data_IF_690995331926
#
_entry.id   IF_690995331926
#
_cell.length_a   1.000
_cell.length_b   1.000
_cell.length_c   1.000
_cell.angle_alpha   90.00
_cell.angle_beta   90.00
_cell.angle_gamma   90.00
#
_symmetry.space_group_name_H-M   'P 1'
#
loop_
_entity.id
_entity.type
_entity.pdbx_description
1 polymer ?
#
# COMPACT_ATOMS: atom_id res chain seq x y z
N UNK A 1 12.88 -37.66 16.52
CA UNK A 1 12.81 -36.79 15.78
C UNK A 1 12.52 -36.02 16.06
N UNK A 2 13.78 -34.53 16.12
CA UNK A 2 13.61 -33.23 16.91
C UNK A 2 13.60 -32.48 15.29
N UNK A 3 12.43 -31.67 15.42
CA UNK A 3 12.22 -30.76 14.41
C UNK A 3 13.13 -29.83 14.15
N UNK A 4 13.39 -29.68 12.75
CA UNK A 4 14.27 -28.67 11.71
C UNK A 4 13.97 -27.39 12.49
N UNK A 5 14.71 -26.38 12.28
CA UNK A 5 14.11 -25.06 12.21
C UNK A 5 14.66 -24.50 11.10
N UNK A 6 13.19 -23.37 11.05
CA UNK A 6 13.43 -22.98 9.81
C UNK A 6 14.72 -22.20 9.42
N UNK A 7 14.93 -22.36 8.24
CA UNK A 7 16.60 -21.29 7.41
C UNK A 7 16.42 -20.04 7.72
N UNK A 8 17.15 -19.44 7.83
CA UNK A 8 17.47 -17.89 7.46
C UNK A 8 17.11 -17.39 6.20
N UNK A 9 16.59 -16.63 5.62
CA UNK A 9 15.80 -15.52 4.92
C UNK A 9 17.43 -15.59 4.16
N UNK A 10 17.80 -15.89 2.53
CA UNK A 10 19.03 -14.99 2.18
C UNK A 10 18.25 -13.90 1.64
N UNK A 11 19.04 -12.66 1.25
CA UNK A 11 18.49 -11.65 0.54
C UNK A 11 19.15 -12.14 -0.73
N UNK A 12 18.22 -12.13 -2.08
CA UNK A 12 18.33 -12.40 -3.18
C UNK A 12 19.69 -10.65 -3.59
N UNK A 13 20.64 -11.63 -3.98
CA UNK A 13 21.64 -10.73 -4.40
C UNK A 13 21.57 -10.22 -6.43
N UNK A 14 21.32 -9.52 -6.61
CA UNK A 14 21.41 -8.97 -7.58
C UNK A 14 22.07 -8.88 -8.78
N UNK A 15 21.79 -10.02 -9.32
CA UNK A 15 23.15 -10.55 -10.99
C UNK A 15 22.78 -9.21 -11.94
N UNK A 16 24.82 -9.27 -11.73
CA UNK A 16 25.18 -8.30 -12.57
C UNK A 16 24.29 -7.82 -14.12
N UNK A 17 24.30 -6.62 -14.60
CA UNK A 17 24.06 -6.21 -16.44
C UNK A 17 25.02 -6.40 -16.74
N UNK A 18 24.64 -7.81 -18.09
CA UNK A 18 25.63 -7.94 -19.00
C UNK A 18 25.90 -7.06 -20.03
N UNK A 19 26.64 -6.25 -20.07
CA UNK A 19 26.66 -5.53 -21.63
C UNK A 19 26.88 -5.67 -22.65
N UNK A 20 26.01 -5.59 -24.02
CA UNK A 20 25.84 -6.13 -25.24
C UNK A 20 26.01 -4.47 -25.79
N UNK A 21 27.41 -4.95 -26.66
CA UNK A 21 28.00 -3.66 -27.63
C UNK A 21 26.71 -3.47 -28.61
N UNK A 22 26.61 -2.43 -29.42
CA UNK A 22 25.96 -1.72 -30.41
C UNK A 22 26.96 -2.39 -31.50
N UNK A 23 25.46 -2.53 -32.51
CA UNK A 23 25.76 -2.23 -34.14
C UNK A 23 24.80 -1.84 -34.42
N UNK A 24 25.08 -0.50 -35.29
CA UNK A 24 24.35 0.09 -36.10
C UNK A 24 22.98 1.16 -36.36
N UNK A 25 22.87 2.04 -36.58
CA UNK A 25 21.85 2.96 -37.50
C UNK A 25 21.70 2.74 -38.57
N UNK A 26 20.40 3.13 -38.96
CA UNK A 26 20.14 4.38 -39.66
C UNK A 26 19.07 5.08 -39.03
N UNK A 27 19.51 6.50 -39.62
CA UNK A 27 18.70 7.64 -39.33
C UNK A 27 17.46 7.77 -40.23
N UNK A 28 16.54 7.69 -39.49
CA UNK A 28 15.32 8.42 -40.09
C UNK A 28 14.87 10.22 -39.38
N UNK A 29 15.00 10.91 -40.79
CA UNK A 29 14.13 12.27 -40.30
C UNK A 29 12.44 12.43 -39.72
N UNK A 30 12.29 13.03 -38.40
CA UNK A 30 10.55 13.12 -38.32
C UNK A 30 10.98 14.57 -37.67
N UNK A 31 10.09 15.43 -38.36
CA UNK A 31 9.46 16.57 -37.60
C UNK A 31 8.98 16.66 -36.40
N UNK A 32 8.88 17.14 -35.60
CA UNK A 32 7.82 17.51 -34.48
C UNK A 32 6.44 18.10 -34.97
N UNK A 33 5.33 17.33 -34.97
CA UNK A 33 3.93 18.00 -34.92
C UNK A 33 4.20 18.41 -33.27
N UNK A 34 3.40 19.46 -33.54
CA UNK A 34 3.31 20.08 -31.98
C UNK A 34 1.60 19.59 -31.42
N UNK A 35 1.31 18.77 -30.74
CA UNK A 35 -0.15 18.66 -29.79
C UNK A 35 0.40 18.81 -28.40
N UNK A 36 0.69 20.08 -27.87
CA UNK A 36 0.93 20.13 -26.63
C UNK A 36 -0.98 20.19 -25.93
N UNK A 37 -1.05 18.99 -25.67
CA UNK A 37 -2.70 18.84 -24.24
C UNK A 37 -1.50 19.25 -22.88
N UNK A 38 -2.17 20.16 -22.70
CA UNK A 38 -1.95 20.88 -21.50
C UNK A 38 -2.35 20.23 -19.88
N UNK A 39 -1.47 18.97 -20.13
CA UNK A 39 -1.97 19.53 -18.60
C UNK A 39 -1.38 19.99 -17.33
N UNK A 40 -2.09 20.95 -16.90
CA UNK A 40 -1.66 21.58 -15.45
C UNK A 40 -0.89 20.93 -14.58
N UNK A 41 0.04 20.66 -13.96
CA UNK A 41 0.75 20.24 -13.14
C UNK A 41 0.44 20.81 -12.07
N UNK A 42 -0.73 20.35 -11.75
CA UNK A 42 -0.90 20.78 -9.57
C UNK A 42 0.58 20.39 -9.47
N UNK A 43 1.38 21.32 -9.07
CA UNK A 43 2.44 21.36 -8.09
C UNK A 43 2.25 20.90 -7.16
N UNK A 44 1.93 19.33 -6.90
CA UNK A 44 1.84 19.13 -5.38
C UNK A 44 2.65 19.29 -4.90
N UNK A 45 2.77 20.22 -3.67
CA UNK A 45 3.86 20.75 -2.33
C UNK A 45 4.31 19.49 -1.87
N UNK A 46 5.16 18.90 -2.32
CA UNK A 46 5.58 17.98 -1.22
C UNK A 46 5.63 18.18 0.34
N UNK A 47 4.50 17.11 1.00
CA UNK A 47 4.23 17.12 1.95
C UNK A 47 5.41 16.59 2.90
N UNK A 48 6.38 16.56 2.53
CA UNK A 48 7.88 16.40 3.42
C UNK A 48 8.36 17.31 3.24
N UNK A 49 9.45 18.16 4.54
CA UNK A 49 10.24 19.01 4.29
C UNK A 49 11.44 18.91 2.96
N UNK A 50 11.86 19.74 2.24
CA UNK A 50 12.58 19.78 1.11
C UNK A 50 14.38 19.35 1.92
N UNK A 51 14.17 19.97 3.10
CA UNK A 51 15.56 20.31 4.08
C UNK A 51 16.27 18.98 4.57
N UNK A 52 15.24 18.18 4.44
CA UNK A 52 15.91 16.73 4.80
C UNK A 52 16.77 16.01 4.06
N UNK A 53 17.90 15.25 5.10
CA UNK A 53 18.72 14.50 4.23
C UNK A 53 18.10 13.09 3.26
N UNK A 54 18.82 13.15 2.62
CA UNK A 54 17.86 11.67 1.76
C UNK A 54 19.06 10.42 2.51
N UNK A 55 18.18 9.36 1.46
CA UNK A 55 18.52 7.97 2.18
C UNK A 55 18.78 7.50 1.08
N UNK A 56 19.66 6.31 0.29
CA UNK A 56 19.25 5.48 -0.84
C UNK A 56 18.47 4.19 0.10
N UNK A 57 17.99 3.52 -1.37
CA UNK A 57 17.24 2.47 -0.74
C UNK A 57 17.96 1.17 0.00
N UNK A 58 19.32 1.05 -0.42
CA UNK A 58 20.06 0.36 -0.13
C UNK A 58 20.15 0.78 1.62
N UNK A 59 20.70 1.77 1.79
CA UNK A 59 21.15 1.99 3.11
C UNK A 59 19.67 2.12 3.90
N UNK A 60 18.82 2.53 3.26
CA UNK A 60 16.91 1.98 4.55
C UNK A 60 16.93 0.35 4.50
N UNK A 61 17.10 -0.37 3.71
CA UNK A 61 16.88 -1.34 3.89
C UNK A 61 18.16 -2.61 4.83
N UNK A 62 19.18 -1.61 5.11
CA UNK A 62 20.42 -2.20 5.90
C UNK A 62 19.64 -1.83 7.01
N UNK A 63 19.68 -0.62 7.61
CA UNK A 63 19.00 0.00 8.79
C UNK A 63 18.25 0.07 9.30
N UNK A 64 17.06 -0.28 8.49
CA UNK A 64 15.26 -0.33 9.03
C UNK A 64 15.41 -1.68 8.72
N UNK A 65 15.77 -2.84 8.52
CA UNK A 65 15.61 -4.33 8.53
C UNK A 65 15.01 -4.87 9.65
N UNK A 66 13.85 -4.13 10.46
CA UNK A 66 13.48 -4.59 11.38
C UNK A 66 12.62 -5.86 11.36
N UNK A 67 12.62 -6.90 11.67
CA UNK A 67 11.93 -7.97 11.73
C UNK A 67 10.73 -8.46 12.76
N UNK A 68 10.84 -7.70 14.07
CA UNK A 68 9.85 -7.30 14.99
C UNK A 68 9.67 -6.25 15.05
N UNK A 69 8.64 -5.91 14.52
CA UNK A 69 8.07 -4.18 14.93
C UNK A 69 7.09 -4.17 14.89
N UNK A 70 5.89 -3.11 15.93
CA UNK A 70 4.75 -2.42 15.59
C UNK A 70 4.53 -1.72 14.51
N UNK A 71 3.27 -2.11 13.43
CA UNK A 71 3.35 -1.22 12.66
C UNK A 71 1.81 -0.38 13.24
N UNK A 72 2.00 1.06 13.14
CA UNK A 72 0.87 1.92 13.82
C UNK A 72 0.38 2.99 12.44
N UNK A 73 -0.99 3.00 12.06
CA UNK A 73 -1.50 3.59 10.83
C UNK A 73 -2.74 5.02 11.47
N UNK A 74 -1.94 6.09 11.08
CA UNK A 74 -3.16 7.22 11.70
C UNK A 74 -3.35 7.95 10.14
N UNK A 75 -4.58 8.35 10.25
CA UNK A 75 -5.28 9.22 9.28
C UNK A 75 -5.38 10.94 9.78
N UNK A 76 -4.82 11.85 8.82
CA UNK A 76 -5.03 13.37 9.30
C UNK A 76 -5.14 13.82 8.04
N UNK A 77 -5.20 15.03 7.88
CA UNK A 77 -5.43 15.95 7.04
C UNK A 77 -4.30 16.71 6.69
N UNK A 78 -4.29 17.20 5.57
CA UNK A 78 -2.62 17.00 4.57
C UNK A 78 -1.97 18.70 5.23
N UNK A 79 -2.58 19.41 5.10
CA UNK A 79 -1.75 20.29 6.28
C UNK A 79 -1.36 20.05 7.81
N UNK A 80 -2.50 19.27 8.12
CA UNK A 80 -1.84 19.01 9.64
C UNK A 80 -0.87 18.00 9.76
N UNK A 81 -0.98 16.76 8.98
CA UNK A 81 0.40 16.40 8.15
C UNK A 81 1.43 16.76 8.11
N UNK A 82 1.62 18.17 7.63
CA UNK A 82 2.84 18.95 6.86
C UNK A 82 3.49 19.64 8.26
N UNK A 83 2.55 19.84 9.22
CA UNK A 83 2.39 20.61 10.21
C UNK A 83 3.27 19.90 11.58
N UNK A 84 3.23 18.47 11.59
CA UNK A 84 3.72 17.43 12.15
C UNK A 84 5.18 17.08 12.12
N UNK A 85 5.13 16.76 10.58
CA UNK A 85 6.61 16.53 9.98
C UNK A 85 7.43 17.66 10.03
N UNK A 86 6.87 18.88 10.13
CA UNK A 86 8.19 20.27 10.45
C UNK A 86 8.28 20.22 11.69
N UNK A 87 8.00 19.75 12.52
CA UNK A 87 8.31 19.70 13.78
C UNK A 87 9.21 18.06 14.43
N UNK A 88 9.15 17.59 13.67
CA UNK A 88 9.87 16.18 13.74
C UNK A 88 11.45 16.29 13.56
N UNK A 89 12.49 16.04 14.38
CA UNK A 89 13.97 16.02 14.11
C UNK A 89 13.87 15.66 12.80
N UNK A 90 14.71 17.40 12.43
CA UNK A 90 15.18 17.52 10.96
C UNK A 90 16.85 17.31 10.13
N UNK A 91 17.45 17.12 11.87
CA UNK A 91 18.82 16.72 11.71
C UNK A 91 19.10 15.42 11.38
N UNK A 92 18.18 14.58 12.09
CA UNK A 92 18.51 12.99 12.10
C UNK A 92 17.25 12.78 10.74
N UNK A 93 16.28 12.96 10.54
CA UNK A 93 15.31 12.66 9.72
C UNK A 93 15.93 12.19 7.92
N UNK A 94 16.31 11.02 7.42
CA UNK A 94 16.37 10.76 6.45
C UNK A 94 15.52 10.43 5.30
N UNK A 95 14.96 10.94 4.22
CA UNK A 95 13.86 10.56 3.43
C UNK A 95 14.28 9.72 1.87
N UNK A 96 14.07 8.45 1.65
CA UNK A 96 14.14 7.94 0.87
C UNK A 96 13.98 8.55 -0.47
N UNK A 97 15.26 8.95 -1.17
CA UNK A 97 15.35 9.07 -2.53
C UNK A 97 16.21 8.42 -3.78
N UNK A 98 15.61 8.30 -4.78
CA UNK A 98 16.04 7.26 -5.45
C UNK A 98 16.15 8.00 -7.00
N UNK A 99 16.93 8.60 -7.48
CA UNK A 99 17.03 9.09 -8.97
C UNK A 99 16.37 10.58 -9.13
N UNK A 100 16.59 11.33 -7.75
CA UNK A 100 16.55 12.40 -7.41
C UNK A 100 14.60 12.67 -7.34
N UNK A 101 14.05 11.42 -6.99
CA UNK A 101 12.28 11.43 -6.41
C UNK A 101 12.63 10.70 -4.82
N UNK A 102 11.40 11.39 -4.42
CA UNK A 102 11.24 11.18 -2.88
C UNK A 102 9.47 10.95 -2.72
N UNK A 103 9.30 10.47 -3.51
CA UNK A 103 7.71 10.48 -3.77
C UNK A 103 7.49 9.02 -4.75
N UNK A 104 6.93 8.43 -4.43
CA UNK A 104 6.72 7.14 -5.36
C UNK A 104 5.21 6.73 -5.85
N UNK A 105 4.96 6.25 -6.89
CA UNK A 105 3.41 6.02 -7.57
C UNK A 105 3.45 4.62 -7.09
N UNK A 106 2.46 3.86 -6.43
CA UNK A 106 2.20 2.99 -6.19
C UNK A 106 0.65 2.30 -6.23
N UNK A 107 0.29 1.49 -6.77
CA UNK A 107 -0.71 0.46 -7.75
C UNK A 107 -1.04 -0.74 -7.09
N UNK A 108 -2.07 -0.61 -6.34
CA UNK A 108 -2.07 -2.31 -5.98
C UNK A 108 -3.51 -2.81 -6.87
N UNK A 109 -3.87 -3.84 -6.96
CA UNK A 109 -5.13 -4.76 -7.38
C UNK A 109 -5.49 -5.85 -6.53
N UNK A 110 -6.37 -5.65 -5.54
CA UNK A 110 -6.87 -6.72 -4.81
C UNK A 110 -7.59 -7.86 -5.61
N UNK A 111 -7.74 -8.70 -5.29
CA UNK A 111 -8.43 -10.29 -5.30
C UNK A 111 -9.38 -10.70 -4.30
N UNK A 112 -10.31 -11.10 -4.71
CA UNK A 112 -11.49 -11.53 -3.80
C UNK A 112 -12.51 -12.38 -4.48
N UNK A 113 -13.25 -12.89 -3.65
CA UNK A 113 -14.18 -14.17 -4.51
C UNK A 113 -15.34 -13.42 -4.51
N UNK A 114 -16.17 -13.70 -5.29
CA UNK A 114 -17.57 -12.47 -5.91
C UNK A 114 -18.51 -12.74 -4.31
N UNK A 115 -18.65 -13.35 -3.74
CA UNK A 115 -19.38 -13.15 -2.37
C UNK A 115 -18.35 -12.57 -1.12
N UNK A 116 -17.04 -11.98 -1.77
CA UNK A 116 -16.13 -11.60 -0.83
C UNK A 116 -16.02 -11.95 0.29
N UNK A 117 -15.09 -13.22 0.50
CA UNK A 117 -14.71 -13.69 1.68
C UNK A 117 -13.41 -13.07 2.49
N UNK A 118 -12.58 -13.00 1.54
CA UNK A 118 -11.63 -11.94 2.28
C UNK A 118 -11.55 -11.18 2.78
N UNK A 119 -12.81 -10.03 2.25
CA UNK A 119 -13.46 -8.87 2.96
C UNK A 119 -13.99 -9.06 3.99
N UNK A 120 -15.20 -10.09 4.00
CA UNK A 120 -15.60 -10.45 5.14
C UNK A 120 -14.77 -10.47 6.37
N UNK A 121 -13.69 -11.48 5.87
CA UNK A 121 -13.17 -12.05 7.10
C UNK A 121 -12.03 -11.20 7.50
N UNK A 122 -11.84 -10.07 6.96
CA UNK A 122 -11.18 -9.01 7.41
C UNK A 122 -12.24 -8.20 8.49
N UNK A 123 -13.21 -8.15 7.96
CA UNK A 123 -14.66 -6.94 8.85
C UNK A 123 -14.95 -7.22 10.01
N UNK A 124 -15.12 -8.90 10.08
CA UNK A 124 -15.10 -9.74 11.64
C UNK A 124 -13.69 -9.92 12.45
N UNK A 125 -13.03 -9.95 11.80
CA UNK A 125 -11.50 -9.87 12.19
C UNK A 125 -11.04 -11.64 12.74
N UNK A 126 -11.55 -12.01 11.33
CA UNK A 126 -11.44 -13.38 11.43
C UNK A 126 -9.70 -14.02 11.82
N UNK A 127 -9.59 -14.99 12.63
CA UNK A 127 -8.27 -15.70 12.02
C UNK A 127 -7.44 -16.33 10.94
N UNK A 128 -8.57 -16.62 9.89
CA UNK A 128 -8.12 -17.04 8.73
C UNK A 128 -8.36 -16.02 7.85
N UNK A 129 -8.25 -14.92 8.06
CA UNK A 129 -8.24 -13.55 7.06
C UNK A 129 -6.68 -13.97 5.93
N UNK A 130 -7.16 -13.75 4.82
CA UNK A 130 -6.19 -13.22 4.10
C UNK A 130 -6.46 -11.89 3.21
N UNK A 131 -5.68 -11.91 2.61
CA UNK A 131 -5.81 -10.87 1.41
C UNK A 131 -4.72 -11.41 0.19
N UNK A 132 -5.21 -11.03 -1.31
CA UNK A 132 -4.13 -11.49 -2.12
C UNK A 132 -4.82 -10.03 -3.18
N UNK A 133 -3.07 -9.74 -3.68
CA UNK A 133 -3.02 -8.60 -4.14
C UNK A 133 -2.03 -8.37 -5.38
N UNK A 134 -1.74 -7.92 -6.41
CA UNK A 134 -1.02 -7.42 -7.15
C UNK A 134 -0.18 -5.99 -6.41
N UNK A 135 0.74 -5.67 -6.48
CA UNK A 135 1.33 -4.49 -6.10
C UNK A 135 2.37 -3.86 -7.08
N UNK A 136 2.28 -2.85 -7.42
CA UNK A 136 2.83 -2.27 -8.67
C UNK A 136 3.86 -1.06 -8.58
N UNK A 137 5.37 -0.80 -8.92
CA UNK A 137 5.83 0.31 -8.11
C UNK A 137 6.06 1.05 -9.43
N UNK A 138 4.81 2.22 -9.77
CA UNK A 138 4.90 2.48 -11.05
C UNK A 138 6.43 3.10 -11.58
N UNK A 139 7.10 3.68 -11.08
CA UNK A 139 8.48 4.89 -11.27
C UNK A 139 9.46 3.90 -11.47
N UNK A 140 9.47 2.19 -11.30
CA UNK A 140 10.33 1.21 -11.48
C UNK A 140 9.91 0.11 -12.03
N UNK A 141 8.28 0.30 -12.40
CA UNK A 141 8.29 -1.30 -13.43
C UNK A 141 8.16 -2.71 -12.67
N UNK A 142 8.20 -2.44 -11.54
CA UNK A 142 8.42 -3.69 -10.86
C UNK A 142 6.88 -4.05 -10.02
N UNK A 143 6.73 -5.21 -9.92
CA UNK A 143 5.55 -5.43 -9.74
C UNK A 143 5.59 -7.04 -8.75
N UNK A 144 4.40 -7.44 -8.00
CA UNK A 144 4.70 -8.71 -6.67
C UNK A 144 3.09 -9.12 -7.14
N UNK A 145 3.02 -10.32 -6.83
CA UNK A 145 2.01 -11.00 -6.51
C UNK A 145 2.24 -11.16 -4.86
N UNK A 146 1.50 -10.72 -3.91
CA UNK A 146 1.65 -10.75 -2.82
C UNK A 146 0.27 -11.48 -2.07
N UNK A 147 0.37 -12.57 -1.19
CA UNK A 147 -0.36 -13.31 -0.36
C UNK A 147 -0.06 -13.00 1.06
N UNK A 148 -1.40 -11.83 1.86
CA UNK A 148 -1.29 -11.98 2.97
C UNK A 148 -2.01 -12.54 4.28
N UNK A 149 -1.39 -13.51 5.25
CA UNK A 149 -2.42 -14.14 6.22
C UNK A 149 -2.20 -13.25 7.46
N UNK A 150 -3.26 -14.00 8.45
CA UNK A 150 -2.81 -13.83 9.72
C UNK A 150 -2.20 -15.30 10.31
N UNK A 151 -1.04 -15.52 10.84
CA UNK A 151 -0.68 -16.88 11.60
C UNK A 151 -0.90 -17.12 13.12
N UNK A 152 -0.37 -18.07 13.48
CA UNK A 152 -0.73 -17.90 14.68
C UNK A 152 0.64 -17.32 15.78
N UNK A 153 -0.81 -16.48 16.76
CA UNK A 153 -0.34 -15.49 17.62
C UNK A 153 -0.08 -14.06 17.28
N UNK A 154 -1.24 -13.69 16.03
CA UNK A 154 -1.40 -12.90 15.65
C UNK A 154 -0.24 -11.89 14.84
N UNK A 155 0.15 -13.27 14.47
CA UNK A 155 1.58 -12.68 13.39
C UNK A 155 0.88 -12.44 11.77
N UNK A 156 1.50 -11.42 11.50
CA UNK A 156 1.18 -11.29 10.03
C UNK A 156 2.38 -11.90 9.48
N UNK A 157 2.15 -13.28 8.48
CA UNK A 157 2.46 -14.02 7.41
C UNK A 157 2.50 -12.87 5.88
N UNK A 158 3.47 -12.71 5.33
CA UNK A 158 3.74 -11.37 3.68
C UNK A 158 4.65 -12.81 3.41
N UNK A 159 3.71 -13.06 1.96
CA UNK A 159 4.83 -13.36 0.91
C UNK A 159 4.29 -13.06 -0.49
N UNK A 160 5.81 -13.24 -1.19
CA UNK A 160 5.37 -12.66 -2.36
C UNK A 160 6.21 -13.34 -3.35
N UNK A 161 5.70 -13.16 -4.41
CA UNK A 161 6.37 -13.74 -5.86
C UNK A 161 6.85 -11.99 -7.30
N UNK A 162 7.99 -12.26 -7.36
CA UNK A 162 7.88 -11.53 -8.85
C UNK A 162 7.26 -11.44 -9.73
N UNK A 163 6.09 -10.89 -10.59
CA UNK A 163 5.00 -10.38 -11.01
C UNK A 163 4.88 -9.44 -12.20
N UNK A 164 4.52 -9.82 -13.30
CA UNK A 164 4.29 -9.01 -14.12
C UNK A 164 3.54 -7.72 -14.25
N UNK A 165 3.78 -6.60 -14.72
CA UNK A 165 3.35 -5.36 -14.90
C UNK A 165 2.18 -5.52 -15.86
N UNK A 166 2.37 -6.30 -16.51
CA UNK A 166 1.20 -6.25 -17.49
C UNK A 166 0.01 -7.68 -16.91
N UNK A 167 0.00 -8.63 -16.31
CA UNK A 167 -0.73 -9.27 -15.68
C UNK A 167 -1.11 -8.81 -14.47
N UNK A 168 -1.26 -7.23 -14.00
CA UNK A 168 -1.31 -6.91 -12.26
C UNK A 168 -3.18 -7.32 -11.86
N UNK A 169 -3.85 -6.48 -13.34
CA UNK A 169 -5.19 -7.10 -13.15
C UNK A 169 -5.58 -8.13 -13.28
N UNK A 170 -4.57 -9.65 -13.31
CA UNK A 170 -5.51 -10.45 -13.41
C UNK A 170 -4.52 -11.63 -12.54
N UNK A 171 -4.75 -12.73 -12.21
CA UNK A 171 -4.37 -14.08 -11.49
C UNK A 171 -3.99 -14.72 -12.69
N UNK A 172 -2.82 -15.22 -13.63
CA UNK A 172 -2.41 -16.29 -13.96
C UNK A 172 -2.39 -17.12 -13.21
N UNK A 173 -1.80 -18.33 -14.38
CA UNK A 173 -1.85 -19.92 -14.57
C UNK A 173 -1.04 -20.08 -12.78
N UNK A 174 0.23 -19.24 -12.83
CA UNK A 174 1.75 -19.68 -11.52
C UNK A 174 0.77 -19.01 -11.02
N UNK A 175 0.10 -17.58 -11.09
CA UNK A 175 -0.16 -16.71 -10.04
C UNK A 175 -1.99 -17.43 -8.98
N UNK A 176 -2.14 -18.43 -9.83
CA UNK A 176 -3.44 -18.90 -9.20
C UNK A 176 -2.63 -20.35 -8.16
N UNK A 177 -1.66 -20.55 -8.58
CA UNK A 177 -0.87 -22.24 -8.18
C UNK A 177 -0.18 -21.50 -7.04
N UNK A 178 0.33 -20.24 -7.53
CA UNK A 178 1.17 -19.80 -5.90
C UNK A 178 0.27 -19.26 -4.77
N UNK A 179 -1.17 -18.56 -5.11
CA UNK A 179 -2.27 -18.16 -4.08
C UNK A 179 -2.65 -19.36 -3.80
N UNK A 180 -3.02 -20.53 -4.58
CA UNK A 180 -3.28 -21.70 -3.88
C UNK A 180 -2.42 -22.48 -2.50
N UNK A 181 -1.35 -22.49 -3.21
CA UNK A 181 -0.30 -22.80 -1.82
C UNK A 181 -0.50 -22.21 -0.76
N UNK A 182 -0.41 -20.82 -0.94
CA UNK A 182 -0.47 -20.23 0.13
C UNK A 182 -1.38 -19.82 1.31
N UNK A 183 -3.02 -20.73 0.65
CA UNK A 183 -4.34 -20.49 1.14
C UNK A 183 -4.82 -21.86 1.52
N UNK A 184 -4.25 -22.72 1.36
CA UNK A 184 -4.17 -24.39 1.40
C UNK A 184 -5.13 -24.84 2.50
N UNK A 185 -4.63 -24.12 3.66
CA UNK A 185 -5.05 -24.30 5.10
C UNK A 185 -6.14 -23.07 5.56
N UNK A 186 -5.76 -22.45 5.10
CA UNK A 186 -6.98 -20.99 5.70
C UNK A 186 -8.26 -20.72 5.20
N UNK A 187 -8.34 -21.22 3.73
CA UNK A 187 -10.09 -21.05 3.37
C UNK A 187 -10.29 -21.86 2.72
N UNK A 188 -11.80 -22.62 2.91
CA UNK A 188 -12.16 -23.46 1.70
C UNK A 188 -12.67 -22.85 0.19
N UNK A 189 -12.21 -21.00 0.23
CA UNK A 189 -12.48 -20.37 -1.59
C UNK A 189 -11.98 -21.02 -2.57
N UNK A 190 -12.41 -21.62 -3.43
CA UNK A 190 -11.46 -21.82 -4.52
C UNK A 190 -10.73 -20.74 -4.97
N UNK A 191 -9.63 -20.45 -5.22
CA UNK A 191 -8.91 -19.53 -5.98
C UNK A 191 -8.84 -18.86 -7.53
N UNK A 192 -9.78 -20.16 -8.35
CA UNK A 192 -10.61 -20.01 -9.40
C UNK A 192 -11.37 -19.07 -9.43
N UNK A 193 -12.25 -18.47 -8.03
CA UNK A 193 -13.09 -17.61 -7.93
C UNK A 193 -12.48 -16.57 -7.34
N UNK A 194 -11.46 -16.02 -7.44
CA UNK A 194 -10.86 -15.02 -7.11
C UNK A 194 -10.58 -13.71 -8.28
N UNK A 195 -11.38 -13.36 -8.46
CA UNK A 195 -11.44 -11.98 -9.33
C UNK A 195 -10.93 -10.55 -8.57
N UNK A 196 -10.69 -9.37 -9.67
CA UNK A 196 -9.93 -8.18 -9.45
C UNK A 196 -11.28 -7.35 -8.85
N UNK A 197 -11.15 -7.25 -7.23
CA UNK A 197 -12.50 -6.46 -7.26
C UNK A 197 -12.32 -4.98 -6.63
N UNK A 198 -10.86 -4.42 -6.29
CA UNK A 198 -10.46 -3.14 -6.20
C UNK A 198 -8.86 -2.87 -6.45
N UNK A 199 -8.86 -1.86 -7.40
CA UNK A 199 -7.77 -1.40 -7.11
C UNK A 199 -7.71 0.07 -6.14
N UNK A 200 -6.31 0.40 -5.67
CA UNK A 200 -5.97 1.46 -4.83
C UNK A 200 -4.49 1.79 -5.15
N UNK A 201 -4.72 3.25 -5.71
CA UNK A 201 -3.55 4.21 -5.81
C UNK A 201 -3.28 5.21 -5.00
N UNK A 202 -2.06 5.49 -4.95
CA UNK A 202 -1.17 6.34 -3.89
C UNK A 202 0.11 7.05 -4.26
N UNK A 203 0.30 7.68 -3.46
CA UNK A 203 1.63 8.50 -3.69
C UNK A 203 2.43 8.12 -2.50
N UNK A 204 3.96 7.57 -2.00
CA UNK A 204 4.79 7.09 -0.93
C UNK A 204 5.76 8.12 -0.91
N UNK A 205 6.07 8.95 0.10
CA UNK A 205 7.29 9.32 1.19
C UNK A 205 7.66 8.49 2.11
N UNK A 206 8.74 7.77 1.96
CA UNK A 206 9.53 6.99 2.94
C UNK A 206 10.25 7.67 4.14
N UNK A 207 10.39 7.57 5.10
CA UNK A 207 11.37 8.46 6.05
C UNK A 207 12.28 7.40 7.26
N UNK A 208 13.52 7.77 6.93
CA UNK A 208 13.64 6.95 8.35
C UNK A 208 14.20 7.96 9.36
N UNK A 209 13.90 7.11 10.69
CA UNK A 209 14.09 7.85 11.79
C UNK A 209 15.10 7.33 12.68
N UNK A 210 16.76 7.69 12.78
CA UNK A 210 17.66 6.70 13.41
C UNK A 210 17.27 7.06 14.94
N UNK A 211 17.51 6.15 15.73
CA UNK A 211 17.64 6.05 17.39
C UNK A 211 18.45 7.15 17.74
N UNK A 212 17.99 7.55 18.76
CA UNK A 212 18.46 9.38 18.73
C UNK A 212 18.14 9.07 20.68
N UNK A 213 18.54 10.20 21.56
CA UNK A 213 18.13 10.75 22.20
C UNK A 213 16.50 11.05 22.57
N UNK A 214 15.93 11.90 21.40
CA UNK A 214 14.53 12.32 21.34
C UNK A 214 13.91 10.87 20.89
N UNK A 215 14.28 9.79 19.72
CA UNK A 215 13.75 8.97 19.58
C UNK A 215 14.51 7.34 19.83
N UNK A 216 13.81 6.65 20.87
CA UNK A 216 14.03 5.61 21.98
C UNK A 216 14.72 4.16 20.66
N UNK A 217 14.40 4.27 19.44
CA UNK A 217 13.81 3.13 18.17
C UNK A 217 14.30 3.58 17.38
N UNK A 218 14.90 3.13 16.49
CA UNK A 218 14.87 2.89 14.81
C UNK A 218 13.82 2.62 14.59
N UNK A 219 13.21 3.56 13.54
CA UNK A 219 11.88 3.61 13.48
C UNK A 219 11.79 3.84 11.28
N UNK A 220 10.51 3.75 10.89
CA UNK A 220 10.39 3.78 9.52
C UNK A 220 8.89 4.64 9.35
N UNK A 221 9.15 5.36 8.91
CA UNK A 221 7.92 6.65 8.78
C UNK A 221 7.45 6.56 7.10
N UNK A 222 6.24 5.84 6.54
CA UNK A 222 5.45 6.23 5.33
C UNK A 222 4.60 6.75 5.54
N UNK A 223 4.73 8.45 4.99
CA UNK A 223 3.05 9.00 4.71
C UNK A 223 2.97 8.39 3.01
N UNK A 224 1.59 8.54 2.93
CA UNK A 224 0.32 8.09 1.52
C UNK A 224 -0.52 9.59 1.65
N UNK A 225 -0.22 9.95 -0.03
CA UNK A 225 -1.01 10.83 -0.30
C UNK A 225 -1.49 10.50 -1.97
N UNK A 226 -2.54 11.38 -2.08
CA UNK A 226 -3.15 11.08 -3.28
C UNK A 226 -4.08 9.65 -3.56
N UNK A 227 -4.58 9.37 -2.42
CA UNK A 227 -4.68 8.57 -2.07
C UNK A 227 -6.34 7.95 -3.36
N UNK A 228 -6.26 6.76 -3.64
CA UNK A 228 -7.38 6.58 -5.07
C UNK A 228 -8.06 5.34 -4.50
N UNK A 229 -9.36 4.94 -5.12
CA UNK A 229 -9.78 3.43 -5.14
C UNK A 229 -10.67 3.61 -6.27
N UNK A 230 -10.89 2.50 -7.29
CA UNK A 230 -11.56 2.00 -8.34
C UNK A 230 -12.07 0.43 -7.97
N UNK A 231 -13.24 0.34 -7.95
CA UNK A 231 -14.36 -0.50 -7.97
C UNK A 231 -14.03 -1.63 -9.08
N UNK A 232 -13.58 -2.61 -8.85
CA UNK A 232 -13.38 -3.22 -10.67
C UNK A 232 -14.18 -4.15 -10.57
N UNK A 233 -14.90 -4.61 -9.79
CA UNK A 233 -16.35 -6.09 -10.18
C UNK A 233 -17.78 -5.04 -9.68
N UNK A 234 -18.65 -5.62 -10.36
CA UNK A 234 -19.96 -5.29 -9.64
C UNK A 234 -20.21 -5.79 -8.09
N UNK A 235 -19.33 -7.10 -7.86
CA UNK A 235 -19.48 -7.63 -6.58
C UNK A 235 -18.99 -6.94 -5.22
N UNK A 236 -18.16 -5.70 -5.61
CA UNK A 236 -17.47 -4.89 -5.24
C UNK A 236 -18.49 -3.61 -4.74
N UNK A 237 -19.78 -3.73 -5.39
CA UNK A 237 -20.63 -2.59 -5.27
C UNK A 237 -22.46 -3.17 -5.01
N UNK A 238 -22.54 -4.25 -5.23
CA UNK A 238 -23.67 -4.81 -5.54
C UNK A 238 -24.39 -5.23 -4.19
N UNK A 239 -23.11 -5.80 -3.43
CA UNK A 239 -23.30 -6.61 -2.18
C UNK A 239 -24.73 -5.61 -1.00
N UNK A 240 -25.99 -6.40 -0.76
CA UNK A 240 -26.54 -5.98 0.43
C UNK A 240 -26.33 -7.18 1.60
N UNK A 241 -26.83 -6.91 2.41
CA UNK A 241 -26.69 -7.72 3.91
C UNK A 241 -28.18 -8.56 3.27
N UNK A 242 -29.42 -7.96 3.04
CA UNK A 242 -30.49 -8.85 2.64
C UNK A 242 -31.02 -9.81 1.12
N UNK A 243 -29.87 -9.37 0.59
CA UNK A 243 -29.45 -10.49 -1.29
C UNK A 243 -30.40 -9.70 -2.02
N UNK A 244 -30.60 -8.46 -1.27
CA UNK A 244 -31.55 -7.29 -2.60
C UNK A 244 -30.16 -6.23 -3.06
N UNK A 245 -30.43 -6.36 -4.28
CA UNK A 245 -29.85 -5.04 -5.26
C UNK A 245 -29.90 -3.97 -4.57
N UNK A 246 -29.12 -3.33 -3.58
CA UNK A 246 -29.22 -1.64 -3.15
C UNK A 246 -28.02 -0.57 -4.59
N UNK A 247 -28.89 0.36 -4.67
CA UNK A 247 -28.13 1.73 -5.42
C UNK A 247 -26.92 1.70 -5.06
N UNK A 248 -25.87 1.45 -5.16
CA UNK A 248 -24.83 2.46 -4.89
C UNK A 248 -24.42 3.71 -6.19
N UNK A 249 -23.92 4.43 -5.06
CA UNK A 249 -23.63 5.85 -5.79
C UNK A 249 -22.75 5.66 -6.67
N UNK A 250 -21.77 4.64 -6.12
CA UNK A 250 -20.00 4.40 -6.82
C UNK A 250 -20.73 3.82 -8.11
N UNK A 251 -19.15 3.69 -9.04
CA UNK A 251 -19.11 2.74 -10.42
C UNK A 251 -18.12 2.11 -10.72
N UNK A 252 -18.59 0.48 -11.23
CA UNK A 252 -17.30 -0.04 -11.43
C UNK A 252 -16.42 0.70 -12.47
N UNK A 253 -15.10 0.83 -12.50
CA UNK A 253 -14.32 1.60 -13.43
C UNK A 253 -14.30 2.50 -13.12
N UNK A 254 -14.98 3.57 -12.33
CA UNK A 254 -14.58 4.66 -11.82
C UNK A 254 -13.43 5.08 -10.68
N UNK A 255 -12.62 6.21 -10.95
CA UNK A 255 -11.92 6.27 -9.69
C UNK A 255 -12.23 7.20 -8.72
N UNK A 256 -11.82 7.05 -7.22
CA UNK A 256 -12.54 8.01 -6.44
C UNK A 256 -11.33 8.10 -5.42
N UNK A 257 -11.50 9.72 -4.87
CA UNK A 257 -10.74 9.87 -3.99
C UNK A 257 -11.31 10.63 -2.46
N UNK A 258 -10.02 10.67 -1.82
CA UNK A 258 -10.45 11.29 -0.09
C UNK A 258 -9.46 12.65 -0.03
N UNK A 259 -10.20 13.92 -0.90
CA UNK A 259 -9.22 14.98 -1.35
C UNK A 259 -8.68 15.68 0.24
N UNK A 260 -7.33 15.70 0.44
CA UNK A 260 -6.84 16.24 1.43
C UNK A 260 -6.82 15.27 2.50
N UNK A 261 -6.92 13.98 2.40
CA UNK A 261 -6.70 12.57 3.23
C UNK A 261 -4.98 11.69 2.92
N UNK A 262 -4.55 11.96 4.48
CA UNK A 262 -3.43 11.45 4.81
C UNK A 262 -2.90 10.32 5.20
N UNK A 263 -2.22 8.74 4.72
CA UNK A 263 -2.22 8.09 5.99
C UNK A 263 -0.87 7.56 6.20
N UNK A 264 -0.49 8.21 7.41
CA UNK A 264 1.03 8.03 8.26
C UNK A 264 0.75 6.54 8.51
N UNK A 265 2.06 5.77 8.35
CA UNK A 265 1.93 5.04 8.94
C UNK A 265 3.92 4.51 9.61
N UNK A 266 3.94 4.14 10.68
CA UNK A 266 4.86 4.13 11.45
C UNK A 266 5.18 2.52 11.74
N UNK A 267 6.20 2.58 11.44
CA UNK A 267 7.40 1.19 12.07
C UNK A 267 8.33 1.10 13.06
N UNK A 268 7.96 0.94 14.12
CA UNK A 268 9.35 0.92 15.20
C UNK A 268 8.87 -0.37 15.58
N UNK A 269 10.18 -1.27 16.73
CA UNK A 269 10.19 -1.83 17.65
C UNK A 269 8.71 -1.55 18.84
N UNK A 270 8.96 -2.81 20.08
CA UNK A 270 7.92 -2.77 21.11
C UNK A 270 7.45 -0.59 21.30
N UNK A 271 8.62 -0.53 20.95
CA UNK A 271 8.33 1.21 21.71
C UNK A 271 8.13 1.66 20.85
N UNK A 272 7.11 3.07 20.77
CA UNK A 272 6.77 3.90 19.92
C UNK A 272 7.67 5.02 19.27
N UNK A 273 7.79 5.35 18.34
CA UNK A 273 8.66 6.25 17.81
C UNK A 273 8.45 7.65 18.26
N UNK A 274 9.56 8.52 17.96
CA UNK A 274 9.10 10.14 17.70
C UNK A 274 7.86 10.46 17.60
N UNK A 275 8.05 9.96 16.20
CA UNK A 275 6.56 10.38 14.96
C UNK A 275 5.39 9.67 16.13
N UNK A 276 5.20 8.85 16.82
CA UNK A 276 4.35 8.23 17.22
C UNK A 276 3.91 9.46 18.64
N UNK A 277 4.94 9.73 19.27
CA UNK A 277 5.01 10.74 20.30
C UNK A 277 4.48 12.13 19.82
N UNK A 278 5.15 12.47 18.83
CA UNK A 278 4.46 13.82 18.09
C UNK A 278 2.88 13.69 17.66
N UNK A 279 2.15 12.54 16.96
CA UNK A 279 0.53 12.35 16.45
C UNK A 279 0.12 12.32 17.88
N UNK A 280 0.27 11.93 19.48
CA UNK A 280 -0.35 11.43 20.34
C UNK A 280 -0.10 12.84 21.09
N UNK A 281 0.72 14.07 21.10
CA UNK A 281 0.85 14.78 21.74
C UNK A 281 -0.36 15.92 21.15
N UNK A 282 -0.06 15.90 19.47
CA UNK A 282 -1.76 16.46 18.80
C UNK A 282 -2.93 15.94 19.04
N UNK A 283 -3.34 14.89 19.78
CA UNK A 283 -4.41 14.27 19.75
C UNK A 283 -5.02 13.09 19.02
N UNK A 284 -3.87 12.92 17.84
CA UNK A 284 -4.25 11.86 16.92
C UNK A 284 -3.61 10.62 17.74
N UNK A 285 -4.40 9.71 17.45
CA UNK A 285 -4.35 8.14 17.84
C UNK A 285 -4.73 6.63 17.20
N UNK A 286 -3.94 6.06 16.84
CA UNK A 286 -3.59 4.99 16.19
C UNK A 286 -5.04 4.13 15.76
N UNK A 287 -5.52 4.00 14.22
CA UNK A 287 -6.43 3.21 13.99
C UNK A 287 -6.50 1.94 13.29
N UNK A 288 -6.56 1.63 13.20
CA UNK A 288 -7.22 -0.38 12.62
C UNK A 288 -7.74 0.23 10.94
N UNK A 289 -6.73 0.28 9.92
CA UNK A 289 -7.63 1.07 8.69
C UNK A 289 -6.91 0.29 8.06
N UNK A 290 -7.59 -0.57 6.67
CA UNK A 290 -6.81 -0.86 5.40
C UNK A 290 -7.34 -0.57 4.08
N UNK A 291 -6.17 0.25 3.27
CA UNK A 291 -6.44 0.71 1.72
C UNK A 291 -7.90 0.09 1.27
N UNK A 292 -7.53 -1.38 1.15
CA UNK A 292 -8.33 -2.31 1.10
C UNK A 292 -10.13 -2.41 1.22
N UNK A 293 -10.07 -2.79 2.75
CA UNK A 293 -11.02 -3.46 2.93
C UNK A 293 -11.73 -1.85 3.69
N UNK A 294 -11.19 -0.66 4.14
CA UNK A 294 -11.72 0.50 4.48
C UNK A 294 -12.48 1.09 3.22
N UNK A 295 -11.67 1.13 1.82
CA UNK A 295 -11.76 1.32 0.72
C UNK A 295 -13.43 0.80 0.70
N UNK A 296 -13.51 -0.68 0.33
CA UNK A 296 -14.78 -1.42 -0.02
C UNK A 296 -15.93 -0.68 1.10
N UNK A 297 -15.57 -0.76 2.12
CA UNK A 297 -16.59 -0.21 3.15
C UNK A 297 -17.33 0.95 2.77
N UNK A 298 -16.16 1.98 2.06
CA UNK A 298 -16.76 3.58 2.06
C UNK A 298 -17.49 3.24 0.39
N UNK A 299 -16.97 2.44 -0.42
CA UNK A 299 -17.72 2.37 -1.75
C UNK A 299 -19.41 1.43 -1.60
N UNK A 300 -19.39 0.67 -0.59
CA UNK A 300 -20.24 0.07 -0.51
C UNK A 300 -20.94 0.16 0.53
N UNK A 301 -21.55 1.27 1.32
CA UNK A 301 -22.13 1.19 2.90
C UNK A 301 -22.98 0.25 3.50
N UNK A 302 -23.56 -0.73 2.79
CA UNK A 302 -23.95 -2.09 3.08
C UNK A 302 -23.08 -3.09 3.53
N UNK A 303 -21.98 -3.12 3.15
CA UNK A 303 -20.63 -4.14 3.74
C UNK A 303 -20.44 -3.87 5.15
N UNK A 304 -20.11 -5.48 6.06
CA UNK A 304 -20.26 -5.18 7.51
C UNK A 304 -18.99 -4.26 7.69
N UNK A 305 -19.29 -3.23 8.04
CA UNK A 305 -18.27 -1.89 8.66
C UNK A 305 -17.70 -1.83 9.76
N UNK A 306 -18.80 -2.12 11.08
CA UNK A 306 -18.05 -1.52 12.24
C UNK A 306 -17.13 -1.25 12.95
N UNK A 307 -16.32 -1.77 12.66
CA UNK A 307 -14.74 -1.53 13.18
C UNK A 307 -14.02 -0.07 12.47
N UNK A 308 -14.80 0.15 11.86
CA UNK A 308 -14.31 1.21 10.55
C UNK A 308 -14.87 2.68 10.51
N UNK A 309 -16.15 2.31 10.86
CA UNK A 309 -17.40 2.96 10.63
C UNK A 309 -17.46 4.78 10.91
N UNK A 310 -16.45 4.95 12.25
CA UNK A 310 -15.93 6.38 11.98
C UNK A 310 -15.24 6.74 11.34
N UNK A 311 -13.97 5.84 11.15
CA UNK A 311 -12.97 6.18 9.56
C UNK A 311 -13.69 6.69 8.70
N UNK A 312 -14.26 6.06 8.37
CA UNK A 312 -15.35 6.05 6.97
C UNK A 312 -15.66 7.08 6.87
N UNK A 313 -16.94 7.66 8.01
CA UNK A 313 -17.76 8.74 8.38
C UNK A 313 -16.55 10.55 7.86
N UNK A 314 -15.65 10.17 8.83
CA UNK A 314 -14.84 11.46 9.02
C UNK A 314 -13.74 11.52 7.97
N UNK A 315 -12.99 10.31 7.60
CA UNK A 315 -11.87 10.47 6.15
C UNK A 315 -12.76 9.79 5.57
N UNK A 316 -13.54 9.28 4.98
CA UNK A 316 -13.32 8.51 3.64
C UNK A 316 -14.56 9.21 2.58
N UNK A 317 -15.03 10.66 2.89
CA UNK A 317 -16.51 11.00 1.62
C UNK A 317 -15.61 10.95 0.39
N UNK A 318 -16.05 9.76 -0.81
CA UNK A 318 -15.24 9.78 -1.66
C UNK A 318 -15.48 10.50 -2.47
N UNK A 319 -15.10 11.02 -3.52
CA UNK A 319 -15.66 11.47 -4.76
C UNK A 319 -14.48 11.50 -6.15
N UNK A 320 -15.61 11.35 -7.46
CA UNK A 320 -14.73 11.65 -8.51
C UNK A 320 -13.05 11.94 -8.20
N UNK A 321 -12.18 10.93 -8.66
CA UNK A 321 -10.91 11.46 -9.09
C UNK A 321 -11.15 12.58 -10.66
N UNK A 322 -10.70 13.95 -10.25
CA UNK A 322 -10.51 14.96 -11.34
C UNK A 322 -10.10 14.44 -12.68
#
# INVERSE_FOLDING_TARGET
MSPQAPQPYTPFQGGAAQTLESTHTPAVDNTPSSHRSGHREESTMSIVPTYWQSISLDELNEKAAMQTRVDRKYIVDADYAASILAELPADEAAVLEIDGQREFAYDSVYFDTPDLVSYKASAIGSRNRFKVRTRSYLDSDLSFLEVKTEGAREFTVKERIPYSIENRDMLTAEGKEYVATALEQLTDASVDDLEPVMRTGYRRTTVYLPQSEQNPVDSRLTIDTSLTWTPLSESALMYTADGGEGPTKYQVGTEYTAPGTVIIETKSGSAPSVADKYLWRAGIRPVKISKFATGMAALNPQLPANKWKRTIQHWMQLEPAA
#
